data_IF_962800947879
#
_entry.id   IF_962800947879
#
_cell.length_a   1.000
_cell.length_b   1.000
_cell.length_c   1.000
_cell.angle_alpha   90.00
_cell.angle_beta   90.00
_cell.angle_gamma   90.00
#
_symmetry.space_group_name_H-M   'P 1'
#
loop_
_entity.id
_entity.type
_entity.pdbx_description
1 polymer ?
#
# COMPACT_ATOMS: atom_id res chain seq x y z
N UNK A 1 15.90 -0.66 -6.02
CA UNK A 1 15.03 -0.94 -5.16
C UNK A 1 15.00 -2.26 -4.37
N UNK A 2 15.71 -1.96 -3.03
CA UNK A 2 15.86 -2.96 -1.93
C UNK A 2 14.37 -2.59 -1.38
N UNK A 3 13.91 -4.16 -0.61
CA UNK A 3 12.67 -3.55 -0.01
C UNK A 3 12.90 -4.66 1.37
N UNK A 4 12.30 -3.81 2.03
CA UNK A 4 12.93 -4.11 3.91
C UNK A 4 11.26 -4.44 4.81
N UNK A 5 11.19 -5.18 5.28
CA UNK A 5 10.05 -5.03 6.07
C UNK A 5 10.29 -5.10 7.69
N UNK A 6 10.00 -3.79 8.67
CA UNK A 6 10.02 -3.74 9.57
C UNK A 6 8.74 -4.41 10.72
N UNK A 7 8.45 -3.61 11.61
CA UNK A 7 7.05 -4.02 12.81
C UNK A 7 5.86 -3.92 11.98
N UNK A 8 5.20 -4.74 11.07
CA UNK A 8 4.11 -5.24 10.35
C UNK A 8 2.87 -4.88 11.20
N UNK A 9 2.10 -4.01 11.91
CA UNK A 9 0.60 -4.02 11.95
C UNK A 9 -0.26 -3.18 10.46
N UNK A 10 -1.38 -3.83 10.47
CA UNK A 10 -2.05 -3.83 9.39
C UNK A 10 -2.83 -2.75 9.60
N UNK A 11 -3.05 -2.70 10.58
CA UNK A 11 -4.26 -1.18 11.25
C UNK A 11 -3.70 -0.16 11.06
N UNK A 12 -2.44 -0.07 11.70
CA UNK A 12 -1.15 1.25 11.70
C UNK A 12 0.18 1.36 11.23
N UNK A 13 0.33 1.23 9.48
CA UNK A 13 1.56 0.55 9.12
C UNK A 13 1.93 2.08 8.83
N UNK A 14 3.23 2.59 8.50
CA UNK A 14 3.97 3.53 8.12
C UNK A 14 4.58 2.72 6.76
N UNK A 15 4.42 3.25 5.27
CA UNK A 15 5.18 2.81 4.62
C UNK A 15 6.44 3.99 4.24
N UNK A 16 7.48 3.91 3.99
CA UNK A 16 8.70 4.08 3.59
C UNK A 16 9.49 4.11 2.35
N UNK A 17 9.73 5.37 1.68
CA UNK A 17 10.30 5.31 0.57
C UNK A 17 11.56 6.52 0.67
N UNK A 18 12.82 5.80 0.43
CA UNK A 18 14.28 6.28 0.22
C UNK A 18 14.55 6.69 -1.49
N UNK A 19 14.46 7.67 -1.82
CA UNK A 19 15.20 8.19 -2.96
C UNK A 19 17.06 8.54 -3.33
N UNK A 20 17.49 7.75 -4.30
CA UNK A 20 19.20 8.10 -4.18
C UNK A 20 19.25 9.70 -4.75
N UNK A 21 18.02 10.29 -4.65
CA UNK A 21 18.51 11.68 -4.59
C UNK A 21 17.09 12.21 -3.97
N UNK A 22 17.18 14.17 -3.95
CA UNK A 22 15.74 14.44 -3.43
C UNK A 22 14.59 14.79 -4.70
N UNK A 23 13.72 14.22 -4.71
CA UNK A 23 13.06 13.49 -5.50
C UNK A 23 12.17 15.11 -5.91
N UNK A 24 12.21 15.55 -7.23
CA UNK A 24 11.24 16.85 -8.02
C UNK A 24 10.25 16.48 -7.55
N UNK A 25 9.03 17.64 -7.79
CA UNK A 25 7.70 17.86 -7.66
C UNK A 25 7.02 16.66 -8.80
N UNK A 26 7.35 16.53 -9.92
CA UNK A 26 7.17 15.58 -11.02
C UNK A 26 7.34 13.48 -10.17
N UNK A 27 8.61 14.08 -9.78
CA UNK A 27 8.48 12.27 -9.11
C UNK A 27 7.94 12.08 -7.90
N UNK A 28 7.83 13.44 -7.25
CA UNK A 28 6.64 13.06 -5.97
C UNK A 28 5.08 12.75 -6.39
N UNK A 29 4.66 13.50 -7.62
CA UNK A 29 3.35 13.47 -8.28
C UNK A 29 3.34 11.83 -8.60
N UNK A 30 4.23 11.22 -9.21
CA UNK A 30 4.28 9.74 -9.64
C UNK A 30 3.90 9.07 -8.55
N UNK A 31 4.84 9.10 -7.30
CA UNK A 31 4.54 8.44 -6.17
C UNK A 31 3.34 7.97 -5.56
N UNK A 32 2.57 9.47 -5.54
CA UNK A 32 1.37 10.03 -4.86
C UNK A 32 0.23 9.39 -5.62
N UNK A 33 0.45 9.33 -6.65
CA UNK A 33 -0.47 9.28 -7.66
C UNK A 33 -0.85 7.78 -8.01
N UNK A 34 0.22 6.98 -7.78
CA UNK A 34 0.50 5.70 -7.64
C UNK A 34 0.32 4.93 -5.94
N UNK A 35 -0.11 5.32 -5.58
CA UNK A 35 -0.26 5.03 -4.25
C UNK A 35 -1.79 5.41 -4.14
N UNK A 36 -2.46 6.12 -4.35
CA UNK A 36 -3.66 6.91 -4.43
C UNK A 36 -4.28 6.20 -5.26
N UNK A 37 -4.20 5.44 -6.16
CA UNK A 37 -4.71 4.81 -7.19
C UNK A 37 -4.50 3.19 -6.67
N UNK A 38 -3.72 2.82 -5.98
CA UNK A 38 -3.44 1.53 -5.24
C UNK A 38 -4.47 1.51 -3.98
N UNK A 39 -4.54 2.66 -2.90
CA UNK A 39 -5.20 2.91 -1.98
C UNK A 39 -6.92 2.59 -2.64
N UNK A 40 -7.17 3.11 -3.94
CA UNK A 40 -8.53 3.22 -4.42
C UNK A 40 -9.10 1.60 -4.76
N UNK A 41 -8.12 1.13 -4.93
CA UNK A 41 -8.62 -0.36 -5.26
C UNK A 41 -8.97 -1.08 -4.55
N UNK A 42 -7.69 -1.34 -3.08
CA UNK A 42 -7.61 -1.34 -2.32
C UNK A 42 -8.86 -1.16 -1.39
N UNK A 43 -9.72 0.35 -1.18
CA UNK A 43 -10.55 0.38 -0.45
C UNK A 43 -11.75 0.32 -0.89
N UNK A 44 -11.79 -0.64 -2.10
CA UNK A 44 -13.03 -0.68 -2.55
C UNK A 44 -12.92 -2.53 -2.84
N UNK A 45 -11.89 -3.40 -2.09
CA UNK A 45 -11.81 -4.88 -2.05
C UNK A 45 -11.54 -5.42 -2.80
N UNK A 46 -10.69 -4.33 -4.28
CA UNK A 46 -9.81 -5.15 -4.96
C UNK A 46 -9.28 -6.12 -4.51
N UNK A 47 -8.13 -6.19 -3.60
CA UNK A 47 -7.44 -7.00 -3.18
C UNK A 47 -7.92 -7.95 -2.39
N UNK A 48 -8.95 -8.76 -2.84
CA UNK A 48 -9.61 -9.59 -2.15
C UNK A 48 -9.23 -11.21 -2.71
N UNK A 49 -8.36 -11.52 -1.60
CA UNK A 49 -7.73 -13.10 -1.95
C UNK A 49 -8.87 -14.35 -1.96
N UNK A 50 -10.14 -14.15 -1.13
CA UNK A 50 -11.19 -15.00 -1.64
C UNK A 50 -12.00 -15.19 -2.75
N UNK A 51 -11.84 -13.84 -3.82
CA UNK A 51 -12.22 -13.83 -5.00
C UNK A 51 -11.67 -13.80 -5.89
N UNK A 52 -10.23 -14.40 -5.92
CA UNK A 52 -9.08 -14.41 -7.48
C UNK A 52 -9.55 -15.80 -8.16
N UNK A 53 -10.44 -16.03 -8.54
CA UNK A 53 -11.07 -16.97 -9.19
C UNK A 53 -10.17 -17.32 -10.56
N UNK A 54 -9.78 -16.10 -11.47
CA UNK A 54 -9.02 -16.00 -12.99
C UNK A 54 -7.25 -16.75 -11.97
N UNK A 55 -7.04 -16.38 -11.30
CA UNK A 55 -5.57 -16.49 -10.72
C UNK A 55 -5.53 -18.14 -9.83
N UNK A 56 -6.75 -18.79 -9.30
CA UNK A 56 -6.94 -19.88 -8.92
C UNK A 56 -7.27 -20.95 -10.00
N UNK A 57 -7.22 -20.34 -11.31
CA UNK A 57 -7.80 -21.27 -12.63
C UNK A 57 -6.22 -21.36 -13.16
N UNK A 58 -5.89 -20.74 -12.93
CA UNK A 58 -3.98 -20.82 -13.85
C UNK A 58 -4.24 -20.44 -15.01
N UNK A 59 -3.88 -21.72 -16.12
CA UNK A 59 -3.60 -21.50 -17.33
C UNK A 59 -4.87 -21.71 -18.35
N UNK A 60 -5.84 -22.17 -18.13
CA UNK A 60 -7.09 -22.87 -19.25
C UNK A 60 -8.38 -21.69 -18.70
N UNK A 61 -7.56 -20.03 -18.74
CA UNK A 61 -8.44 -19.15 -19.01
C UNK A 61 -10.10 -18.77 -20.59
N UNK A 62 -9.25 -19.52 -21.39
CA UNK A 62 -10.31 -19.64 -22.35
C UNK A 62 -11.76 -19.67 -22.24
N UNK A 63 -12.87 -19.06 -22.50
CA UNK A 63 -14.22 -19.51 -22.01
C UNK A 63 -14.37 -20.22 -20.35
N UNK A 64 -13.57 -19.33 -19.32
CA UNK A 64 -13.79 -19.58 -18.42
C UNK A 64 -15.27 -18.61 -17.84
N UNK A 65 -16.21 -19.63 -17.01
CA UNK A 65 -17.48 -19.46 -16.81
C UNK A 65 -17.13 -18.24 -14.85
N UNK A 66 -17.18 -17.22 -14.99
CA UNK A 66 -17.01 -16.73 -13.61
C UNK A 66 -18.04 -16.92 -12.73
N UNK A 67 -17.83 -17.06 -11.57
CA UNK A 67 -18.54 -18.04 -10.49
C UNK A 67 -19.47 -16.61 -9.98
N UNK A 68 -20.45 -16.29 -10.12
CA UNK A 68 -21.26 -14.95 -9.45
C UNK A 68 -21.59 -15.53 -8.48
N UNK A 69 -21.99 -16.48 -7.99
CA UNK A 69 -22.50 -17.19 -6.61
C UNK A 69 -21.07 -16.69 -5.61
N UNK A 70 -20.08 -17.59 -5.98
CA UNK A 70 -18.55 -16.73 -5.35
C UNK A 70 -18.51 -15.77 -5.20
N UNK A 71 -18.50 -14.67 -5.88
CA UNK A 71 -18.42 -13.61 -5.74
C UNK A 71 -19.50 -12.53 -4.93
N UNK A 72 -20.25 -12.84 -4.70
CA UNK A 72 -21.08 -12.03 -3.64
C UNK A 72 -21.43 -12.84 -2.61
N UNK A 73 -21.23 -14.17 -2.09
CA UNK A 73 -20.94 -15.07 -1.00
C UNK A 73 -19.87 -14.62 -0.46
N UNK A 74 -18.27 -14.36 -0.92
CA UNK A 74 -17.06 -13.58 -0.58
C UNK A 74 -17.23 -12.31 0.52
N UNK A 75 -16.40 -12.32 1.34
CA UNK A 75 -16.27 -12.03 2.00
C UNK A 75 -15.48 -10.38 1.72
N UNK A 76 -15.85 -8.83 2.06
CA UNK A 76 -15.30 -7.82 1.48
C UNK A 76 -13.81 -7.22 2.28
N UNK A 77 -12.92 -7.27 1.59
CA UNK A 77 -11.18 -7.34 2.03
C UNK A 77 -11.22 -5.89 1.78
N UNK A 78 -11.74 -4.94 2.37
CA UNK A 78 -11.26 -3.53 2.35
C UNK A 78 -9.99 -2.86 2.75
N UNK A 79 -9.72 -2.23 2.67
CA UNK A 79 -8.80 -0.90 3.11
C UNK A 79 -9.60 0.51 3.94
N UNK A 80 -8.99 0.88 4.89
CA UNK A 80 -9.73 1.73 5.75
C UNK A 80 -8.99 3.30 5.04
N UNK A 81 -7.93 3.28 5.53
CA UNK A 81 -7.56 4.41 5.74
C UNK A 81 -6.15 4.96 4.92
N UNK A 82 -5.98 6.09 4.86
CA UNK A 82 -4.10 6.67 4.47
C UNK A 82 -4.61 7.98 4.89
N UNK A 83 -2.99 8.47 5.29
CA UNK A 83 -2.89 9.77 5.59
C UNK A 83 -2.28 10.03 4.57
N UNK A 84 -1.63 11.54 4.30
CA UNK A 84 -1.00 12.82 3.39
C UNK A 84 0.01 11.90 3.26
N UNK A 85 0.74 12.07 1.83
CA UNK A 85 2.51 11.65 1.50
C UNK A 85 3.22 12.53 2.28
N UNK A 86 4.29 12.44 2.66
CA UNK A 86 5.11 13.45 3.25
C UNK A 86 6.39 13.19 2.67
N UNK A 87 7.18 14.21 2.73
CA UNK A 87 8.48 14.06 1.82
C UNK A 87 9.56 15.18 2.76
N UNK A 88 10.32 14.32 3.15
CA UNK A 88 11.68 15.14 4.11
C UNK A 88 13.29 14.71 3.59
N UNK A 89 14.20 15.68 2.62
CA UNK A 89 14.95 15.39 1.74
C UNK A 89 14.85 14.11 1.26
N UNK A 90 15.59 13.18 1.22
CA UNK A 90 15.14 12.28 0.23
C UNK A 90 14.44 10.95 0.28
N UNK A 91 13.82 11.39 1.62
CA UNK A 91 12.62 10.11 1.76
C UNK A 91 11.19 10.97 1.29
N UNK A 92 10.34 9.93 1.25
CA UNK A 92 8.98 9.88 1.18
C UNK A 92 8.28 8.79 2.66
N UNK A 93 6.73 9.07 3.02
CA UNK A 93 6.19 8.81 3.94
C UNK A 93 5.17 8.97 3.68
N UNK A 94 4.14 7.29 3.82
CA UNK A 94 2.40 7.80 4.15
C UNK A 94 2.18 6.71 5.25
N UNK A 95 1.20 7.03 6.02
CA UNK A 95 0.46 5.88 6.81
C UNK A 95 -0.69 5.62 5.88
N UNK A 96 -1.08 3.97 6.29
CA UNK A 96 -2.26 3.37 6.47
C UNK A 96 -2.70 2.38 7.14
N UNK A 97 -3.91 2.46 7.17
CA UNK A 97 -4.73 1.36 7.69
C UNK A 97 -5.33 0.87 6.78
N UNK A 98 -4.48 -0.72 6.53
CA UNK A 98 -4.98 -1.45 5.42
C UNK A 98 -6.27 -2.36 5.65
N UNK A 99 -6.91 -2.50 6.69
CA UNK A 99 -8.01 -2.70 7.12
C UNK A 99 -8.04 -4.53 7.04
N UNK A 100 -8.76 -4.70 6.25
CA UNK A 100 -8.70 -6.17 6.08
C UNK A 100 -8.47 -7.01 4.99
N UNK A 101 -8.18 -5.71 4.09
CA UNK A 101 -7.45 -6.19 2.89
C UNK A 101 -6.26 -7.05 2.74
N UNK A 102 -6.26 -8.35 1.83
CA UNK A 102 -5.41 -9.06 1.69
C UNK A 102 -3.89 -8.86 0.93
N UNK A 103 -2.64 -9.52 1.78
CA UNK A 103 -1.54 -8.92 1.57
C UNK A 103 -1.06 -8.81 -0.23
N UNK A 104 -1.98 -9.53 -0.96
CA UNK A 104 -1.50 -9.21 -2.47
C UNK A 104 -1.67 -8.03 -2.91
N UNK A 105 -2.38 -7.14 -1.92
CA UNK A 105 -2.23 -5.81 -2.48
C UNK A 105 -0.94 -5.22 -2.51
N UNK A 106 -0.36 -5.75 -1.21
CA UNK A 106 1.32 -5.18 -1.14
C UNK A 106 2.20 -6.06 -2.16
N UNK A 107 2.19 -7.09 -2.65
CA UNK A 107 3.30 -7.60 -3.64
C UNK A 107 2.87 -7.08 -4.75
N UNK A 108 1.38 -6.63 -5.51
CA UNK A 108 1.02 -5.65 -6.49
C UNK A 108 2.09 -4.73 -6.64
N UNK A 109 1.39 -3.72 -4.90
CA UNK A 109 2.45 -2.42 -4.97
C UNK A 109 4.19 -2.49 -5.17
N UNK A 110 4.62 -3.44 -4.67
CA UNK A 110 6.16 -3.72 -4.69
C UNK A 110 6.14 -4.10 -6.43
N UNK A 111 5.76 -4.42 -7.26
CA UNK A 111 5.79 -4.52 -8.38
C UNK A 111 5.34 -3.44 -9.31
N UNK A 112 4.44 -2.90 -8.55
CA UNK A 112 4.13 -1.38 -9.59
C UNK A 112 5.68 -0.30 -9.30
N UNK A 113 5.84 -0.18 -7.95
CA UNK A 113 6.83 0.50 -6.95
C UNK A 113 8.52 0.08 -8.48
N UNK A 114 8.32 -1.09 -8.13
CA UNK A 114 9.66 -1.64 -9.04
C UNK A 114 9.91 -1.22 -10.14
N UNK A 115 8.67 -1.09 -10.80
CA UNK A 115 8.80 -0.79 -12.51
C UNK A 115 8.86 0.78 -12.67
N UNK A 116 8.09 1.65 -11.59
CA UNK A 116 8.22 3.34 -11.42
C UNK A 116 9.67 3.56 -11.10
N UNK A 117 10.50 2.60 -10.37
CA UNK A 117 11.75 2.72 -9.82
C UNK A 117 12.59 2.63 -10.73
N UNK A 118 12.49 2.11 -12.00
CA UNK A 118 13.04 1.98 -13.51
C UNK A 118 13.38 2.75 -14.10
N UNK A 119 11.76 3.41 -14.51
CA UNK A 119 11.88 4.06 -15.46
C UNK A 119 11.33 5.13 -15.64
N UNK A 120 11.12 5.46 -14.02
CA UNK A 120 10.43 7.14 -13.79
C UNK A 120 11.18 7.87 -12.67
N UNK A 121 11.48 7.23 -11.36
CA UNK A 121 11.86 7.73 -10.00
C UNK A 121 12.75 6.93 -9.71
N UNK A 122 13.92 7.73 -9.47
CA UNK A 122 14.89 7.09 -8.35
C UNK A 122 14.67 6.75 -7.13
N UNK A 123 14.44 5.53 -6.97
CA UNK A 123 14.14 4.62 -5.52
C UNK A 123 15.11 3.41 -4.87
N UNK A 124 16.04 3.61 -3.85
CA UNK A 124 17.08 2.87 -3.39
C UNK A 124 16.30 2.02 -2.72
N UNK A 125 15.47 2.38 -2.12
CA UNK A 125 14.76 1.24 -0.88
C UNK A 125 13.28 1.51 -0.20
N UNK A 126 12.93 0.49 -0.23
CA UNK A 126 10.86 0.79 0.32
C UNK A 126 10.73 -0.07 1.46
N UNK A 127 10.51 0.50 2.57
CA UNK A 127 10.53 0.05 4.04
C UNK A 127 8.64 -0.13 4.05
N UNK A 128 8.47 -1.19 4.92
CA UNK A 128 7.40 -2.11 5.05
C UNK A 128 7.33 -1.59 6.16
N UNK A 129 6.49 -0.81 7.18
CA UNK A 129 6.08 -1.03 8.70
C UNK A 129 7.09 -0.34 9.70
N UNK A 130 7.58 -0.22 10.94
CA UNK A 130 8.15 0.58 12.28
C UNK A 130 8.42 1.83 11.70
N UNK A 131 8.92 2.31 12.57
CA UNK A 131 9.64 3.68 12.46
C UNK A 131 11.01 3.73 11.97
N UNK A 132 11.06 4.91 11.30
CA UNK A 132 12.59 5.05 10.56
C UNK A 132 13.54 6.24 11.46
N UNK A 133 14.29 5.90 12.15
CA UNK A 133 15.06 6.74 12.80
C UNK A 133 15.57 7.71 12.60
N UNK A 134 15.90 7.91 11.37
CA UNK A 134 16.15 9.55 10.51
C UNK A 134 15.31 10.33 10.31
N UNK A 135 13.77 10.10 10.47
CA UNK A 135 12.54 10.55 10.19
C UNK A 135 11.66 10.04 11.18
N UNK A 136 11.62 10.44 12.51
CA UNK A 136 10.51 9.80 13.73
C UNK A 136 9.39 10.50 13.48
N UNK A 137 8.08 9.72 14.05
CA UNK A 137 6.54 10.15 13.90
C UNK A 137 6.84 10.89 14.63
N UNK A 138 6.05 12.06 14.49
CA UNK A 138 5.60 13.14 15.74
C UNK A 138 4.20 12.20 16.47
N UNK A 139 4.41 12.11 17.75
CA UNK A 139 3.71 11.39 19.18
C UNK A 139 2.51 11.96 18.72
N UNK A 140 1.92 13.39 18.29
CA UNK A 140 0.86 13.75 18.21
C UNK A 140 0.26 13.77 17.76
N UNK A 141 -1.49 12.70 18.26
CA UNK A 141 -2.35 12.82 17.70
C UNK A 141 -2.52 11.53 18.22
N UNK A 142 -2.75 10.78 18.83
CA UNK A 142 -3.25 9.54 19.38
C UNK A 142 -3.85 9.70 20.91
N UNK A 143 -3.88 10.53 21.47
CA UNK A 143 -4.30 10.93 22.94
C UNK A 143 -5.72 11.71 23.41
N UNK A 144 -6.18 11.55 21.97
CA UNK A 144 -7.96 12.72 21.68
C UNK A 144 -8.89 11.57 22.27
N UNK A 145 -9.22 10.14 21.93
CA UNK A 145 -9.84 9.13 22.08
C UNK A 145 -10.13 8.32 23.58
N UNK A 146 -9.89 8.91 24.42
CA UNK A 146 -10.65 8.26 25.65
C UNK A 146 -11.04 9.43 27.01
N UNK A 147 -12.40 9.07 26.97
CA UNK A 147 -13.16 9.29 27.77
C UNK A 147 -14.22 10.39 27.57
N UNK A 148 -15.01 9.84 26.92
CA UNK A 148 -16.45 10.46 27.91
C UNK A 148 -17.35 9.02 28.03
N UNK A 149 -18.02 9.18 29.15
CA UNK A 149 -19.25 7.87 29.52
C UNK A 149 -20.20 7.60 28.59
#
# INVERSE_FOLDING_TARGET
MEIKFREFNPFDIWFWIEFDHVPSEMEKQYIEELFNSWFYLGKLGGFNAENLQIQDLGIDISYMDYDHDLAENSMMSPMHNMGEFEFLSNWGRCWFDLGTSDLIGIDILINALRELGKEYVGISQFIIGGENEDWRIDKKENDGFSEEY
#
